data_IF_515543654043
#
_entry.id   IF_515543654043
#
_cell.length_a   1.000
_cell.length_b   1.000
_cell.length_c   1.000
_cell.angle_alpha   90.00
_cell.angle_beta   90.00
_cell.angle_gamma   90.00
#
_symmetry.space_group_name_H-M   'P 1'
#
loop_
_entity.id
_entity.type
_entity.pdbx_description
1 polymer ?
#
# COMPACT_ATOMS: atom_id res chain seq x y z
N UNK A 1 25.34 2.32 -30.59
CA UNK A 1 25.52 3.42 -29.27
C UNK A 1 24.14 2.58 -28.27
N UNK A 2 22.79 2.84 -28.68
CA UNK A 2 22.01 2.76 -27.33
C UNK A 2 21.38 0.83 -27.70
N UNK A 3 21.92 0.03 -28.92
CA UNK A 3 22.23 -1.31 -28.30
C UNK A 3 23.27 -1.76 -27.50
N UNK A 4 24.84 -0.98 -27.37
CA UNK A 4 25.61 -1.35 -26.59
C UNK A 4 25.34 -0.88 -24.83
N UNK A 5 24.67 0.61 -24.94
CA UNK A 5 24.28 1.22 -23.37
C UNK A 5 23.56 0.18 -23.03
N UNK A 6 22.34 -0.44 -23.88
CA UNK A 6 20.82 -1.26 -22.73
C UNK A 6 21.69 -2.66 -22.48
N UNK A 7 22.89 -3.06 -23.33
CA UNK A 7 23.97 -4.41 -22.43
C UNK A 7 24.39 -4.45 -21.61
N UNK A 8 25.12 -2.85 -21.41
CA UNK A 8 26.07 -2.61 -20.34
C UNK A 8 24.90 -2.56 -18.97
N UNK A 9 23.58 -1.49 -19.07
CA UNK A 9 22.75 -1.93 -18.27
C UNK A 9 22.13 -2.95 -17.32
N UNK A 10 22.01 -3.69 -18.22
CA UNK A 10 21.53 -5.51 -18.01
C UNK A 10 22.56 -6.12 -17.01
N UNK A 11 23.51 -5.53 -16.52
CA UNK A 11 24.51 -6.21 -15.97
C UNK A 11 24.82 -5.66 -14.12
N UNK A 12 24.05 -4.29 -14.29
CA UNK A 12 23.86 -3.60 -13.00
C UNK A 12 22.66 -4.05 -12.48
N UNK A 13 23.00 -4.03 -10.71
CA UNK A 13 22.26 -4.16 -9.99
C UNK A 13 21.22 -3.16 -9.98
N UNK A 14 19.99 -3.48 -9.66
CA UNK A 14 18.69 -3.20 -9.11
C UNK A 14 18.95 -1.71 -8.38
N UNK A 15 20.36 -2.02 -7.51
CA UNK A 15 20.33 -0.82 -6.51
C UNK A 15 21.18 0.19 -7.45
N UNK A 16 22.02 0.00 -8.02
CA UNK A 16 22.87 0.75 -8.89
C UNK A 16 22.09 1.96 -9.93
N UNK A 17 20.92 1.01 -10.80
CA UNK A 17 20.00 1.30 -11.87
C UNK A 17 19.40 2.50 -11.02
N UNK A 18 18.64 2.48 -9.72
CA UNK A 18 17.91 2.85 -9.12
C UNK A 18 19.11 4.75 -8.93
N UNK A 19 20.35 4.46 -8.27
CA UNK A 19 21.15 5.52 -8.20
C UNK A 19 21.39 6.33 -8.96
N UNK A 20 21.79 5.52 -10.55
CA UNK A 20 22.26 6.27 -11.60
C UNK A 20 20.72 7.19 -12.02
N UNK A 21 19.87 6.78 -12.03
CA UNK A 21 18.58 6.92 -12.38
C UNK A 21 18.98 8.53 -11.70
N UNK A 22 18.77 8.31 -10.11
CA UNK A 22 18.42 10.06 -9.05
C UNK A 22 19.54 10.52 -9.90
N UNK A 23 20.85 10.31 -10.43
CA UNK A 23 21.66 10.98 -10.72
C UNK A 23 21.54 11.67 -12.64
N UNK A 24 20.33 11.65 -13.24
CA UNK A 24 19.81 12.13 -14.25
C UNK A 24 19.82 11.05 -15.54
N UNK A 25 20.38 9.51 -14.93
CA UNK A 25 20.18 8.76 -16.23
C UNK A 25 18.74 8.25 -16.29
N UNK A 26 17.92 8.78 -17.11
CA UNK A 26 16.41 7.94 -17.46
C UNK A 26 17.21 6.57 -18.08
N UNK A 27 17.58 6.13 -18.69
CA UNK A 27 17.88 4.78 -19.59
C UNK A 27 18.45 3.49 -18.47
N UNK A 28 18.65 4.30 -17.44
CA UNK A 28 18.68 3.16 -15.87
C UNK A 28 17.47 2.76 -15.28
N UNK A 29 16.37 3.64 -15.50
CA UNK A 29 14.71 3.50 -15.21
C UNK A 29 14.25 2.59 -16.00
N UNK A 30 14.38 3.07 -16.40
CA UNK A 30 13.75 2.08 -18.39
C UNK A 30 14.18 0.56 -18.09
N UNK A 31 15.65 0.61 -18.06
CA UNK A 31 16.10 -0.77 -17.70
C UNK A 31 15.39 -1.41 -16.41
N UNK A 32 15.05 -0.68 -15.30
CA UNK A 32 14.71 -1.09 -14.39
C UNK A 32 13.28 -1.60 -14.22
N UNK A 33 12.59 -0.67 -15.06
CA UNK A 33 11.33 -0.64 -15.24
C UNK A 33 10.54 -2.01 -16.03
N UNK A 34 11.56 -2.43 -16.95
CA UNK A 34 11.74 -3.18 -18.27
C UNK A 34 11.47 -4.86 -17.19
N UNK A 35 12.60 -4.72 -16.12
CA UNK A 35 13.05 -5.66 -15.43
C UNK A 35 12.16 -6.26 -14.45
N UNK A 36 11.17 -5.35 -14.00
CA UNK A 36 10.06 -5.44 -13.12
C UNK A 36 8.76 -5.86 -13.22
N UNK A 37 8.26 -4.78 -14.74
CA UNK A 37 7.14 -4.98 -14.77
C UNK A 37 6.44 -5.97 -15.26
N UNK A 38 6.59 -6.77 -15.71
CA UNK A 38 6.10 -8.54 -15.96
C UNK A 38 5.83 -9.12 -14.94
N UNK A 39 6.90 -8.83 -13.66
CA UNK A 39 6.90 -9.70 -12.52
C UNK A 39 5.41 -9.10 -11.82
N UNK A 40 5.23 -7.96 -11.64
CA UNK A 40 4.30 -7.02 -10.95
C UNK A 40 3.23 -6.62 -11.22
N UNK A 41 2.85 -7.06 -12.77
CA UNK A 41 1.89 -7.43 -13.61
C UNK A 41 1.18 -8.53 -12.87
N UNK A 42 2.14 -9.76 -12.84
CA UNK A 42 1.76 -10.99 -12.84
C UNK A 42 1.29 -11.37 -11.21
N UNK A 43 1.59 -10.35 -9.99
CA UNK A 43 1.40 -10.17 -9.18
C UNK A 43 0.16 -9.45 -8.65
N UNK A 44 -0.23 -8.74 -9.76
CA UNK A 44 -1.21 -7.64 -9.60
C UNK A 44 -2.24 -8.16 -10.04
N UNK A 45 -2.36 -9.25 -11.09
CA UNK A 45 -3.59 -9.58 -11.71
C UNK A 45 -4.00 -10.71 -10.96
N UNK A 46 -3.09 -11.42 -10.28
CA UNK A 46 -3.40 -12.48 -9.11
C UNK A 46 -4.45 -12.21 -8.05
N UNK A 47 -4.12 -10.71 -7.46
CA UNK A 47 -4.80 -10.01 -6.44
C UNK A 47 -6.06 -9.62 -6.60
N UNK A 48 -5.58 -8.70 -7.73
CA UNK A 48 -6.99 -7.98 -8.59
C UNK A 48 -8.14 -8.49 -9.18
N UNK A 49 -8.07 -9.65 -10.21
CA UNK A 49 -8.83 -10.32 -10.97
C UNK A 49 -9.37 -9.44 -11.65
N UNK A 50 -8.82 -8.72 -12.38
CA UNK A 50 -9.04 -7.48 -13.41
C UNK A 50 -7.40 -6.98 -14.02
N UNK A 51 -7.62 -7.37 -15.34
CA UNK A 51 -6.23 -6.93 -15.67
C UNK A 51 -6.26 -5.58 -16.41
N UNK A 52 -7.04 -4.74 -16.81
CA UNK A 52 -6.82 -3.71 -17.22
C UNK A 52 -6.58 -2.97 -15.65
N UNK A 53 -7.24 -2.87 -14.40
CA UNK A 53 -7.15 -2.53 -13.20
C UNK A 53 -5.93 -2.76 -12.59
N UNK A 54 -5.14 -3.77 -13.14
CA UNK A 54 -3.79 -4.56 -13.03
C UNK A 54 -2.85 -3.58 -13.40
N UNK A 55 -2.52 -3.26 -14.76
CA UNK A 55 -1.90 -2.49 -15.39
C UNK A 55 -2.18 -1.25 -15.14
N UNK A 56 -3.12 -0.38 -14.97
CA UNK A 56 -3.22 0.45 -14.01
C UNK A 56 -2.46 0.87 -12.81
N UNK A 57 -3.06 0.23 -12.53
CA UNK A 57 -2.05 0.11 -10.44
C UNK A 57 -0.67 0.29 -10.91
N UNK A 58 -0.36 -1.03 -11.27
CA UNK A 58 1.51 -0.80 -12.04
C UNK A 58 1.86 0.46 -12.71
N UNK A 59 1.09 0.97 -13.77
CA UNK A 59 1.62 1.91 -13.55
C UNK A 59 1.36 3.43 -13.09
N UNK A 60 0.37 3.46 -12.27
CA UNK A 60 0.46 4.30 -11.41
C UNK A 60 1.29 4.72 -10.24
N UNK A 61 1.60 3.53 -10.12
CA UNK A 61 3.10 2.82 -9.24
C UNK A 61 4.13 3.44 -9.61
N UNK A 62 4.35 3.04 -11.21
CA UNK A 62 5.94 3.77 -11.59
C UNK A 62 5.42 4.97 -11.62
N UNK A 63 4.54 5.61 -11.70
CA UNK A 63 4.66 6.88 -12.01
C UNK A 63 4.57 7.72 -11.13
N UNK A 64 4.31 7.43 -9.61
CA UNK A 64 4.53 7.95 -8.79
C UNK A 64 6.10 7.97 -8.16
N UNK A 65 6.64 6.78 -8.37
CA UNK A 65 8.01 6.74 -8.15
C UNK A 65 8.72 7.49 -8.66
N UNK A 66 8.34 7.84 -10.12
CA UNK A 66 9.17 9.03 -10.79
C UNK A 66 8.40 10.39 -10.50
N UNK A 67 7.51 10.76 -9.77
CA UNK A 67 7.11 12.10 -9.36
C UNK A 67 7.35 12.18 -8.10
N UNK A 68 7.87 11.43 -7.33
CA UNK A 68 8.44 11.10 -6.12
C UNK A 68 10.23 10.89 -6.25
N UNK A 69 10.69 11.16 -7.54
CA UNK A 69 12.48 10.54 -7.62
C UNK A 69 13.30 11.43 -6.79
N UNK A 70 13.24 13.00 -6.37
CA UNK A 70 14.06 13.40 -5.58
C UNK A 70 13.80 13.23 -3.84
N UNK A 71 12.43 12.54 -3.45
CA UNK A 71 12.61 12.16 -2.35
C UNK A 71 12.22 10.86 -1.71
N UNK A 72 13.15 10.02 -2.87
CA UNK A 72 13.34 8.37 -2.62
C UNK A 72 14.24 8.74 -1.73
N UNK A 73 14.04 8.17 -0.75
CA UNK A 73 15.42 7.02 0.41
C UNK A 73 16.00 6.53 -0.79
N UNK A 74 17.22 6.34 0.14
CA UNK A 74 18.18 5.21 -0.32
C UNK A 74 17.67 3.34 -0.02
N UNK A 75 17.58 3.12 -1.15
CA UNK A 75 16.96 1.76 -1.45
C UNK A 75 17.57 0.46 -1.36
N UNK A 76 17.97 0.01 -0.02
CA UNK A 76 18.67 -0.83 0.19
C UNK A 76 18.40 -2.61 -0.45
N UNK A 77 17.04 -2.44 -0.44
CA UNK A 77 16.55 -3.88 -1.54
C UNK A 77 15.36 -3.04 -2.35
N UNK A 78 15.48 -3.28 -3.53
CA UNK A 78 14.21 -2.49 -4.68
C UNK A 78 13.40 -3.69 -4.80
N UNK A 79 13.59 -4.83 -4.85
CA UNK A 79 12.86 -5.57 -4.60
C UNK A 79 11.59 -5.16 -3.47
N UNK A 80 12.16 -5.39 -2.84
CA UNK A 80 11.06 -4.73 -0.93
C UNK A 80 10.15 -4.20 -1.17
N UNK A 81 11.00 -2.96 -1.74
CA UNK A 81 10.06 -1.56 -2.04
C UNK A 81 9.22 -1.84 -3.10
N UNK A 82 9.66 -2.26 -4.38
CA UNK A 82 8.79 -2.36 -5.55
C UNK A 82 7.30 -3.61 -5.29
N UNK A 83 7.39 -4.33 -4.24
CA UNK A 83 6.76 -5.09 -3.52
C UNK A 83 5.61 -4.67 -2.71
N UNK A 84 6.21 -3.84 -1.73
CA UNK A 84 5.82 -3.03 -0.86
C UNK A 84 4.71 -1.71 -1.23
N UNK A 85 5.03 -1.15 -2.69
CA UNK A 85 4.85 0.44 -3.02
C UNK A 85 3.16 -0.75 -4.25
N UNK A 86 3.65 -1.92 -4.65
CA UNK A 86 2.65 -2.59 -5.13
C UNK A 86 1.19 -3.13 -4.52
N UNK A 87 1.73 -3.56 -2.87
CA UNK A 87 0.70 -3.42 -2.24
C UNK A 87 -0.31 -2.24 -1.77
N UNK A 88 0.49 -1.40 -1.72
CA UNK A 88 0.01 -0.08 -1.35
C UNK A 88 -1.07 0.94 -2.16
N UNK A 89 -1.06 0.13 -3.74
CA UNK A 89 -1.32 0.80 -4.62
C UNK A 89 -2.76 0.20 -4.79
N UNK A 90 -2.64 -1.34 -4.87
CA UNK A 90 -3.68 -2.60 -4.73
C UNK A 90 -4.98 -1.69 -3.71
N UNK A 91 -3.92 -1.42 -2.52
CA UNK A 91 -4.68 -0.83 -1.01
C UNK A 91 -6.07 0.08 -1.33
N UNK A 92 -4.83 1.44 -2.24
CA UNK A 92 -5.66 2.43 -3.06
C UNK A 92 -6.36 2.40 -3.96
N UNK A 93 -6.10 1.46 -4.64
CA UNK A 93 -7.44 1.14 -5.47
C UNK A 93 -8.60 0.30 -5.10
N UNK A 94 -8.60 -0.55 -4.17
CA UNK A 94 -9.75 -1.05 -3.43
C UNK A 94 -10.31 0.00 -2.80
N UNK A 95 -9.61 1.15 -1.97
CA UNK A 95 -10.03 2.01 -0.95
C UNK A 95 -10.75 2.93 -1.82
N UNK A 96 -10.88 3.41 -3.43
CA UNK A 96 -11.32 4.17 -4.45
C UNK A 96 -12.15 3.12 -4.76
N UNK A 97 -12.39 1.99 -5.08
CA UNK A 97 -13.23 1.33 -5.49
C UNK A 97 -14.44 1.14 -5.19
N UNK A 98 -14.06 0.74 -3.10
CA UNK A 98 -14.97 0.77 -1.95
C UNK A 98 -15.81 2.09 -1.89
N UNK A 99 -15.25 3.15 -2.04
CA UNK A 99 -15.80 4.85 -1.84
C UNK A 99 -16.60 5.42 -3.06
N UNK A 100 -16.44 4.62 -4.10
CA UNK A 100 -16.81 4.78 -5.70
C UNK A 100 -18.22 3.89 -5.75
N UNK A 101 -18.42 2.71 -5.25
CA UNK A 101 -19.35 1.88 -5.17
C UNK A 101 -20.59 2.47 -3.52
N UNK A 102 -19.81 2.77 -2.88
CA UNK A 102 -20.86 3.28 -1.56
C UNK A 102 -21.47 4.54 -2.34
N UNK A 103 -20.60 5.44 -3.50
CA UNK A 103 -21.20 6.73 -3.87
C UNK A 103 -22.55 6.26 -5.03
N UNK A 104 -22.13 5.13 -5.86
CA UNK A 104 -22.98 5.04 -7.25
C UNK A 104 -24.25 3.81 -6.26
N UNK A 105 -23.88 2.86 -4.94
CA UNK A 105 -25.13 2.68 -4.32
C UNK A 105 -25.67 3.72 -3.60
N UNK A 106 -25.26 4.94 -3.11
CA UNK A 106 -25.65 6.08 -2.27
C UNK A 106 -26.58 7.20 -3.72
N UNK A 107 -26.18 7.13 -4.72
CA UNK A 107 -27.04 7.51 -5.97
C UNK A 107 -28.05 6.67 -6.23
N UNK A 108 -28.32 5.84 -6.34
CA UNK A 108 -29.30 4.67 -6.60
C UNK A 108 -30.41 4.82 -5.51
N UNK A 109 -29.73 4.61 -4.23
CA UNK A 109 -30.84 4.50 -2.82
C UNK A 109 -31.48 5.80 -2.91
N UNK A 110 -30.64 7.02 -3.02
CA UNK A 110 -31.74 8.46 -3.04
C UNK A 110 -32.57 8.44 -4.25
N UNK A 111 -32.55 7.22 -5.33
CA UNK A 111 -34.19 7.74 -6.17
C UNK A 111 -34.69 6.66 -5.13
N UNK A 112 -34.67 5.60 -4.33
CA UNK A 112 -35.91 5.28 -3.88
C UNK A 112 -35.30 5.28 -2.19
N UNK A 113 -36.51 6.32 -1.73
CA UNK A 113 -36.33 7.12 -0.78
C UNK A 113 -36.07 6.24 0.64
N UNK A 114 -35.10 6.40 1.68
CA UNK A 114 -35.26 6.79 2.85
C UNK A 114 -35.55 5.12 3.75
N UNK A 115 -34.59 4.49 4.14
CA UNK A 115 -33.79 3.57 5.39
C UNK A 115 -32.75 2.97 5.58
N UNK A 116 -32.23 2.78 4.13
CA UNK A 116 -30.56 1.84 3.71
C UNK A 116 -29.62 2.75 4.40
N UNK A 117 -29.82 4.05 3.69
CA UNK A 117 -28.77 5.17 3.64
C UNK A 117 -27.57 5.58 5.70
N UNK A 118 -28.86 5.81 6.43
CA UNK A 118 -28.39 5.61 7.45
C UNK A 118 -28.04 4.34 8.42
N UNK A 119 -28.59 3.73 8.26
CA UNK A 119 -28.43 1.89 8.82
C UNK A 119 -27.07 1.76 8.14
N UNK A 120 -26.63 1.84 6.72
CA UNK A 120 -25.35 1.56 6.45
C UNK A 120 -24.30 2.66 6.87
N UNK A 121 -24.42 3.61 7.76
CA UNK A 121 -23.72 4.86 7.98
C UNK A 121 -23.70 4.53 9.12
N UNK A 122 -24.32 4.01 9.99
CA UNK A 122 -24.58 3.70 11.33
C UNK A 122 -23.57 2.43 11.45
N UNK A 123 -23.60 1.47 10.56
CA UNK A 123 -23.32 0.17 10.68
C UNK A 123 -21.50 0.27 10.29
N UNK A 124 -21.01 1.31 9.47
CA UNK A 124 -19.76 1.77 9.02
C UNK A 124 -19.31 2.68 10.10
N UNK A 125 -19.89 3.19 11.11
CA UNK A 125 -19.61 4.48 12.09
C UNK A 125 -19.03 3.13 12.89
N UNK A 126 -20.32 2.70 13.61
CA UNK A 126 -19.86 1.61 14.04
C UNK A 126 -18.74 0.28 14.07
N UNK A 127 -18.50 0.07 13.27
CA UNK A 127 -17.46 -0.76 12.73
C UNK A 127 -16.16 -0.05 12.56
N UNK A 128 -16.15 1.20 12.70
CA UNK A 128 -15.07 2.20 12.75
C UNK A 128 -14.59 2.40 14.11
N UNK A 129 -15.67 2.84 15.13
CA UNK A 129 -15.97 3.14 16.61
C UNK A 129 -15.03 1.59 17.07
N UNK A 130 -15.45 0.50 17.00
CA UNK A 130 -15.24 -0.46 16.94
C UNK A 130 -13.41 -1.07 16.66
N UNK A 131 -13.00 -0.40 15.66
CA UNK A 131 -11.71 -0.53 15.21
C UNK A 131 -10.86 0.55 16.18
N UNK A 132 -11.38 1.68 16.62
CA UNK A 132 -10.41 2.71 17.23
C UNK A 132 -10.37 1.87 18.78
N UNK A 133 -11.42 1.41 19.32
CA UNK A 133 -11.43 0.82 20.42
C UNK A 133 -10.41 -0.49 20.35
N UNK A 134 -10.86 -1.43 19.57
CA UNK A 134 -9.79 -2.50 19.62
C UNK A 134 -8.18 -1.86 19.43
N UNK A 135 -7.93 -1.24 18.64
CA UNK A 135 -6.76 -0.23 18.36
C UNK A 135 -5.93 0.19 20.05
N UNK A 136 -7.06 0.75 20.34
CA UNK A 136 -6.65 1.03 21.82
C UNK A 136 -6.68 0.02 23.02
N UNK A 137 -6.95 -0.79 23.15
CA UNK A 137 -6.89 -2.09 23.46
C UNK A 137 -5.30 -2.80 23.17
N UNK A 138 -4.91 -2.61 22.03
CA UNK A 138 -3.85 -2.90 22.15
C UNK A 138 -2.18 -2.78 22.67
N UNK A 139 -1.45 -3.39 22.80
CA UNK A 139 -0.12 -3.21 23.67
C UNK A 139 0.62 -2.16 23.48
N UNK A 140 1.23 -0.95 24.04
CA UNK A 140 1.60 0.37 23.43
C UNK A 140 2.25 0.29 22.52
N UNK A 141 3.54 -0.24 22.42
CA UNK A 141 4.58 -0.50 21.56
C UNK A 141 3.91 -1.31 20.10
N UNK A 142 2.75 -2.16 20.04
CA UNK A 142 1.83 -3.25 19.30
C UNK A 142 0.95 -1.67 18.68
N UNK A 143 0.40 -1.09 19.69
CA UNK A 143 -0.05 0.39 18.81
C UNK A 143 0.29 1.43 18.18
N UNK A 144 1.69 1.59 18.83
CA UNK A 144 2.74 2.54 18.11
C UNK A 144 2.93 2.13 16.40
N UNK A 145 3.28 0.87 16.54
CA UNK A 145 3.92 0.23 15.16
C UNK A 145 2.58 0.16 14.04
N UNK A 146 1.86 -0.08 14.51
CA UNK A 146 0.68 -0.47 14.08
C UNK A 146 0.52 1.07 13.21
N UNK A 147 -0.24 2.10 14.27
CA UNK A 147 -0.28 3.51 14.12
C UNK A 147 0.79 3.84 12.94
N UNK A 148 2.06 3.77 13.26
CA UNK A 148 3.12 4.37 11.99
C UNK A 148 2.63 3.57 10.74
N UNK A 149 2.87 2.54 10.74
CA UNK A 149 2.14 1.60 9.69
C UNK A 149 0.80 2.12 8.77
N UNK A 150 0.02 2.32 9.49
CA UNK A 150 -1.54 2.92 8.61
C UNK A 150 -1.61 3.95 8.53
N UNK A 151 -1.19 4.84 9.36
CA UNK A 151 -1.60 6.38 8.87
C UNK A 151 -0.50 7.47 8.25
N UNK A 152 0.91 6.69 8.90
CA UNK A 152 2.27 7.47 8.12
C UNK A 152 2.68 6.52 6.55
N UNK A 153 2.14 5.49 6.93
CA UNK A 153 3.07 4.35 5.31
C UNK A 153 3.88 3.78 5.83
N UNK A 154 4.79 4.06 6.55
CA UNK A 154 5.86 3.38 6.89
C UNK A 154 5.96 2.07 6.79
N UNK A 155 7.68 1.70 6.02
CA UNK A 155 7.93 0.33 5.95
C UNK A 155 8.31 -0.09 7.50
N UNK A 156 8.16 -1.32 7.75
CA UNK A 156 9.09 -2.03 8.68
C UNK A 156 10.04 -1.68 9.21
N UNK A 157 10.89 -1.23 8.17
CA UNK A 157 12.44 -0.67 7.98
C UNK A 157 12.56 0.29 8.66
N UNK A 158 11.62 1.09 7.69
CA UNK A 158 11.31 2.59 8.03
C UNK A 158 11.00 3.26 9.73
N UNK A 159 10.14 2.23 10.09
CA UNK A 159 9.80 2.00 11.27
C UNK A 159 10.39 1.83 12.28
N UNK A 160 11.87 0.79 12.21
CA UNK A 160 12.57 0.19 13.09
C UNK A 160 13.53 1.50 13.04
N UNK A 161 14.20 1.94 11.86
CA UNK A 161 15.03 3.27 12.24
C UNK A 161 14.11 4.22 13.32
N UNK A 162 12.98 4.82 12.70
CA UNK A 162 12.18 5.54 13.71
C UNK A 162 12.44 5.46 14.88
N UNK A 163 11.83 3.92 15.40
CA UNK A 163 11.69 3.39 16.66
C UNK A 163 13.19 3.54 17.29
N UNK A 164 14.20 3.39 16.72
CA UNK A 164 15.72 2.49 17.22
C UNK A 164 15.40 0.76 17.56
N UNK A 165 15.32 0.41 16.86
CA UNK A 165 14.92 -1.17 17.25
C UNK A 165 14.87 -2.11 16.09
N UNK A 166 14.96 -3.15 16.40
CA UNK A 166 15.43 -4.23 14.94
C UNK A 166 14.06 -4.32 13.76
N UNK A 167 13.99 -4.36 12.88
CA UNK A 167 12.92 -4.60 11.63
C UNK A 167 12.24 -6.25 12.03
N UNK A 168 12.96 -6.98 12.67
CA UNK A 168 12.09 -8.38 13.42
C UNK A 168 11.43 -8.23 14.50
N UNK A 169 11.42 -7.07 15.38
CA UNK A 169 11.23 -6.45 16.54
C UNK A 169 9.88 -6.15 15.95
N UNK A 170 10.08 -5.23 14.86
CA UNK A 170 8.73 -4.28 14.29
C UNK A 170 7.57 -5.33 13.60
N UNK A 171 8.49 -6.39 13.14
CA UNK A 171 7.70 -7.83 12.26
C UNK A 171 6.75 -8.38 12.99
N UNK A 172 7.34 -8.54 14.89
CA UNK A 172 6.70 -9.00 16.24
C UNK A 172 5.71 -8.45 16.42
N UNK A 173 6.27 -6.86 16.64
CA UNK A 173 4.46 -6.18 17.06
C UNK A 173 3.82 -6.15 16.20
N UNK A 174 4.13 -5.73 14.92
CA UNK A 174 2.71 -5.97 13.55
C UNK A 174 1.97 -7.04 13.70
N UNK A 175 2.74 -8.04 13.91
CA UNK A 175 2.22 -9.10 13.91
C UNK A 175 0.89 -9.87 14.86
N UNK A 176 1.37 -9.32 16.47
CA UNK A 176 0.68 -9.46 17.65
C UNK A 176 -0.09 -8.31 17.61
N UNK A 177 -0.12 -7.39 16.57
CA UNK A 177 -1.06 -6.02 16.55
C UNK A 177 -2.09 -6.55 15.76
N UNK A 178 -1.95 -7.62 14.52
CA UNK A 178 -2.88 -7.81 13.75
C UNK A 178 -3.76 -9.05 13.96
N UNK A 179 -3.11 -10.02 15.05
CA UNK A 179 -3.37 -11.20 15.65
C UNK A 179 -4.68 -10.93 16.76
N UNK A 180 -4.16 -9.51 17.49
CA UNK A 180 -5.55 -8.90 18.29
C UNK A 180 -6.43 -8.08 17.75
N UNK A 181 -6.31 -7.37 16.94
CA UNK A 181 -7.25 -7.03 16.50
C UNK A 181 -7.76 -7.97 15.50
N UNK A 182 -7.29 -9.11 15.01
CA UNK A 182 -8.39 -10.06 14.36
C UNK A 182 -9.45 -10.97 15.11
N UNK A 183 -9.00 -11.56 16.67
CA UNK A 183 -9.64 -11.51 17.69
C UNK A 183 -11.15 -10.65 18.07
N UNK A 184 -10.61 -9.43 17.75
CA UNK A 184 -11.83 -8.20 18.22
C UNK A 184 -12.56 -7.88 17.22
N UNK A 185 -12.27 -8.23 15.93
CA UNK A 185 -12.95 -7.64 14.53
C UNK A 185 -13.48 -8.95 13.86
N UNK A 186 -12.82 -9.96 14.13
CA UNK A 186 -13.12 -11.18 13.21
C UNK A 186 -12.45 -10.99 11.85
N UNK A 187 -13.60 -11.08 10.47
CA UNK A 187 -13.55 -11.20 9.21
C UNK A 187 -13.63 -9.34 9.06
N UNK A 188 -14.45 -9.25 9.32
CA UNK A 188 -14.30 -7.40 8.97
C UNK A 188 -13.21 -6.31 9.01
N UNK A 189 -12.01 -7.32 10.30
CA UNK A 189 -11.10 -6.63 9.88
C UNK A 189 -10.23 -5.80 8.57
N UNK A 190 -10.38 -6.14 7.92
CA UNK A 190 -9.84 -5.77 6.59
C UNK A 190 -10.82 -4.85 5.83
N UNK A 191 -11.76 -4.55 6.41
CA UNK A 191 -13.28 -3.32 5.74
C UNK A 191 -12.61 -2.14 6.58
N UNK A 192 -12.09 -2.90 8.11
CA UNK A 192 -12.61 -1.92 8.93
C UNK A 192 -11.35 -1.12 9.04
N UNK A 193 -9.97 -1.81 8.79
CA UNK A 193 -8.83 -1.00 8.34
C UNK A 193 -9.03 0.11 7.00
N UNK A 194 -9.94 -0.69 5.95
CA UNK A 194 -9.98 0.56 4.68
C UNK A 194 -10.71 1.68 5.18
N UNK A 195 -11.59 1.15 6.05
CA UNK A 195 -12.64 2.32 6.77
C UNK A 195 -12.10 3.48 7.29
N UNK A 196 -11.26 3.40 8.17
CA UNK A 196 -10.04 4.33 9.32
C UNK A 196 -9.86 4.90 8.65
N UNK A 197 -8.80 4.39 7.42
CA UNK A 197 -8.00 5.39 6.54
C UNK A 197 -8.88 6.26 5.49
N UNK A 198 -10.21 6.09 5.94
CA UNK A 198 -10.82 6.87 4.73
C UNK A 198 -10.82 8.55 5.75
N UNK A 199 -11.18 7.99 6.89
CA UNK A 199 -11.74 9.75 7.87
C UNK A 199 -10.57 10.28 8.85
N UNK A 200 -9.52 10.14 8.31
CA UNK A 200 -7.79 11.16 8.56
C UNK A 200 -7.57 11.41 7.18
#
# INVERSE_FOLDING_TARGET
MHSEIINTLTRHEDSELLLQWKQGNDAAFETFYKRHIVQLLGVACKKINDEEAAKDIVQEMFLSMISNRDKLPEIDSPKAYLHTSLKHSIYNYYRRELVSKRYEEFAVTTATGTDDTLLHQLHAKELETQLVLAIETLPPQCRHVFKLSRQEFLSNSQIAEKLQISENTVEQHMRKALRLLRISLGEYLPIAIILWSIVE
#
